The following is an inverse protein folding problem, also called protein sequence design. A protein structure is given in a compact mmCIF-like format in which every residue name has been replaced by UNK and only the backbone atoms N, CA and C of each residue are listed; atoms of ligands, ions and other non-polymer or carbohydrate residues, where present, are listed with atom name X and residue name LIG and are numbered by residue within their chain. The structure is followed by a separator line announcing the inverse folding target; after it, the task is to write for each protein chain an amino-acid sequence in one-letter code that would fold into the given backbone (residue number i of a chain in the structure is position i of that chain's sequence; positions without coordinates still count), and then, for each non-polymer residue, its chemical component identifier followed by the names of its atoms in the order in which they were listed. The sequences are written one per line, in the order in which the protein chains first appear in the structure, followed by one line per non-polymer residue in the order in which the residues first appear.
data_IF_928120421511
#
_entry.id   IF_928120421511
#
_cell.length_a   1.000
_cell.length_b   1.000
_cell.length_c   1.000
_cell.angle_alpha   90.00
_cell.angle_beta   90.00
_cell.angle_gamma   90.00
#
_symmetry.space_group_name_H-M   'P 1'
#
loop_
_entity.id
_entity.type
_entity.pdbx_description
1 polymer ?
#
# COMPACT_ATOMS: atom_id res chain seq x y z
N UNK A 1 -6.18 14.52 0.60
CA UNK A 1 -7.04 13.34 0.99
C UNK A 1 -6.80 12.85 2.21
N UNK A 2 -8.04 12.30 2.73
CA UNK A 2 -7.18 11.61 4.14
C UNK A 2 -7.31 9.84 3.80
N UNK A 3 -6.43 9.66 3.35
CA UNK A 3 -5.84 8.32 3.26
C UNK A 3 -5.12 7.49 4.55
N UNK A 4 -5.55 6.46 4.78
CA UNK A 4 -4.68 5.01 5.90
C UNK A 4 -3.89 4.52 5.10
N UNK A 5 -2.69 3.84 4.89
CA UNK A 5 -1.91 3.02 4.81
C UNK A 5 -1.88 1.96 5.10
N UNK A 6 -2.25 0.77 5.34
CA UNK A 6 -1.51 -0.54 6.22
C UNK A 6 -0.72 -1.18 5.47
N UNK A 7 0.22 -2.21 5.52
CA UNK A 7 0.72 -3.26 5.05
C UNK A 7 0.79 -3.92 5.96
N UNK A 8 0.10 -5.66 5.16
CA UNK A 8 0.69 -6.62 5.55
C UNK A 8 1.98 -7.45 4.93
N UNK A 9 2.74 -8.15 5.79
CA UNK A 9 3.86 -8.89 5.12
C UNK A 9 3.80 -10.00 5.60
N UNK A 10 3.57 -11.17 4.75
CA UNK A 10 3.61 -12.47 5.53
C UNK A 10 2.60 -13.05 6.94
N UNK A 11 1.74 -11.64 7.11
CA UNK A 11 0.89 -11.90 8.33
C UNK A 11 1.32 -11.04 9.53
N UNK A 12 2.49 -10.11 9.23
CA UNK A 12 2.81 -9.37 10.01
C UNK A 12 2.38 -7.96 9.67
N UNK A 13 1.06 -7.22 9.92
CA UNK A 13 0.66 -6.03 9.88
C UNK A 13 0.89 -4.69 10.87
N UNK A 14 1.58 -3.26 9.75
CA UNK A 14 2.05 -2.20 10.37
C UNK A 14 0.93 -0.80 9.34
N UNK A 15 1.04 -0.23 10.58
CA UNK A 15 0.78 1.21 9.24
C UNK A 15 1.72 1.94 9.24
N UNK A 16 1.56 2.73 8.12
CA UNK A 16 2.46 3.61 7.27
C UNK A 16 3.76 4.29 8.48
N UNK A 17 3.36 4.57 9.44
CA UNK A 17 3.89 5.85 10.26
C UNK A 17 5.14 5.24 10.94
N UNK A 18 5.19 3.50 10.87
CA UNK A 18 6.12 2.65 11.30
C UNK A 18 7.14 2.14 10.36
N UNK A 19 6.76 2.29 9.32
CA UNK A 19 7.16 1.76 7.84
C UNK A 19 8.32 2.42 7.31
N UNK A 20 9.26 1.69 7.74
CA UNK A 20 11.16 2.18 6.97
C UNK A 20 11.21 0.91 6.01
N UNK A 21 12.42 1.27 5.16
CA UNK A 21 12.94 0.15 4.39
C UNK A 21 13.75 -1.05 4.56
N UNK A 22 14.41 -0.71 6.14
CA UNK A 22 14.84 -1.89 6.91
C UNK A 22 13.34 -2.39 7.96
N UNK A 23 12.89 -2.30 7.64
CA UNK A 23 11.49 -3.18 8.62
C UNK A 23 11.11 -3.82 7.38
N UNK A 24 10.59 -3.35 6.25
CA UNK A 24 10.22 -4.35 4.81
C UNK A 24 11.37 -4.98 4.69
N UNK A 25 12.71 -5.15 4.09
CA UNK A 25 13.78 -6.03 3.99
C UNK A 25 14.19 -6.79 4.56
N UNK A 26 14.32 -6.50 5.84
CA UNK A 26 14.01 -7.44 7.23
C UNK A 26 13.16 -8.60 7.38
N UNK A 27 11.39 -7.94 7.44
CA UNK A 27 10.67 -9.24 7.63
C UNK A 27 10.79 -9.76 5.50
N UNK A 28 10.93 -9.59 4.76
CA UNK A 28 10.95 -10.36 3.55
C UNK A 28 12.17 -11.27 3.24
N UNK A 29 13.44 -10.25 3.88
CA UNK A 29 14.30 -11.58 3.86
C UNK A 29 14.24 -12.42 4.88
N UNK A 30 13.74 -12.26 6.16
CA UNK A 30 13.50 -13.67 7.66
C UNK A 30 12.07 -14.38 6.81
N UNK A 31 11.29 -14.41 5.47
CA UNK A 31 10.52 -14.53 4.89
C UNK A 31 11.50 -15.98 3.95
N UNK A 32 12.16 -15.21 3.30
CA UNK A 32 13.29 -15.81 2.32
C UNK A 32 14.20 -17.12 3.15
N UNK A 33 14.61 -16.71 4.03
CA UNK A 33 15.81 -17.37 4.72
C UNK A 33 14.92 -18.99 5.29
N UNK A 34 13.47 -18.39 5.90
CA UNK A 34 13.10 -19.80 5.91
C UNK A 34 12.38 -20.70 4.95
N UNK A 35 12.62 -20.02 3.79
CA UNK A 35 12.54 -20.85 2.30
C UNK A 35 10.50 -21.04 2.08
N UNK A 36 9.82 -19.34 2.84
CA UNK A 36 8.81 -19.53 2.67
C UNK A 36 8.12 -18.88 1.58
N UNK A 37 7.33 -18.95 1.25
CA UNK A 37 6.86 -17.90 0.32
C UNK A 37 6.41 -16.46 0.64
N UNK A 38 6.86 -15.65 -0.04
CA UNK A 38 6.71 -14.14 0.55
C UNK A 38 5.56 -13.24 -0.33
N UNK A 39 4.18 -12.70 0.40
CA UNK A 39 2.97 -11.97 0.00
C UNK A 39 3.52 -10.59 1.18
N UNK A 40 3.10 -9.61 -0.18
CA UNK A 40 2.82 -8.04 0.59
C UNK A 40 1.52 -7.87 -0.21
N UNK A 41 0.90 -7.62 1.00
CA UNK A 41 -0.60 -6.80 0.74
C UNK A 41 -0.81 -5.25 1.12
N UNK A 42 -0.41 -4.05 0.52
CA UNK A 42 -1.09 -3.02 0.90
C UNK A 42 -2.09 -2.71 0.57
N UNK A 43 -2.84 -1.92 2.27
CA UNK A 43 -4.36 -1.54 2.04
C UNK A 43 -4.15 0.07 2.35
N UNK A 44 -4.98 0.48 1.44
CA UNK A 44 -5.26 2.50 0.89
C UNK A 44 -6.55 2.25 1.13
N UNK A 45 -7.07 3.06 2.84
CA UNK A 45 -8.13 3.39 3.23
C UNK A 45 -8.60 4.75 2.63
N UNK A 46 -9.43 4.92 1.71
CA UNK A 46 -9.91 6.73 1.85
C UNK A 46 -11.31 6.67 2.88
N UNK A 47 -10.64 7.40 3.97
CA UNK A 47 -11.44 8.13 4.89
C UNK A 47 -12.93 8.81 4.43
N UNK A 48 -12.84 9.10 3.27
CA UNK A 48 -14.04 10.29 3.11
C UNK A 48 -15.24 9.22 2.39
N UNK A 49 -14.39 8.05 1.54
CA UNK A 49 -15.66 7.10 0.36
C UNK A 49 -15.93 6.15 1.62
N UNK A 50 -15.05 6.02 2.54
CA UNK A 50 -15.14 4.83 3.47
C UNK A 50 -14.68 3.71 2.51
N UNK A 51 -13.96 3.87 1.67
CA UNK A 51 -13.38 2.58 0.31
C UNK A 51 -12.18 1.72 0.70
N UNK A 52 -11.79 0.82 0.65
CA UNK A 52 -10.35 -0.11 1.27
C UNK A 52 -10.03 -0.51 -0.17
N UNK A 53 -8.76 -0.03 -0.81
CA UNK A 53 -8.14 -0.56 -1.85
C UNK A 53 -7.22 -1.37 -1.58
N UNK A 54 -6.85 -2.85 -2.14
CA UNK A 54 -6.28 -3.92 -1.38
C UNK A 54 -5.24 -3.57 -3.06
N UNK A 55 -3.86 -3.46 -3.03
CA UNK A 55 -2.89 -3.87 -4.12
C UNK A 55 -1.47 -4.99 -3.03
N UNK A 56 -1.51 -6.09 -3.78
CA UNK A 56 -0.54 -6.96 -3.14
C UNK A 56 0.19 -7.58 -4.29
N UNK A 57 0.90 -7.97 -4.36
CA UNK A 57 2.33 -8.67 -4.60
C UNK A 57 2.96 -10.05 -3.53
N UNK A 58 3.56 -11.05 -4.60
CA UNK A 58 4.32 -12.31 -4.19
C UNK A 58 3.15 -13.74 -4.52
N UNK A 59 3.37 -14.43 -3.34
CA UNK A 59 2.80 -15.77 -3.39
C UNK A 59 2.10 -15.60 -2.27
N UNK A 60 0.33 -15.42 -2.71
CA UNK A 60 -0.43 -15.53 -1.42
C UNK A 60 -0.86 -16.76 -0.31
N UNK A 61 -1.15 -16.58 1.13
CA UNK A 61 -1.34 -17.91 1.21
C UNK A 61 -2.63 -18.49 0.85
N UNK A 62 -2.59 -20.03 0.69
CA UNK A 62 -3.88 -20.54 -0.15
C UNK A 62 -5.02 -19.79 0.37
N UNK A 63 -4.77 -19.37 2.04
CA UNK A 63 -6.64 -18.75 2.14
C UNK A 63 -6.77 -17.48 2.09
N UNK A 64 -5.77 -16.84 1.25
CA UNK A 64 -6.10 -15.69 0.37
C UNK A 64 -6.82 -15.38 -0.49
N UNK A 65 -7.39 -16.73 -1.12
CA UNK A 65 -8.16 -16.89 -2.43
C UNK A 65 -9.88 -16.70 -2.13
N UNK A 66 -9.97 -15.22 -1.28
CA UNK A 66 -11.77 -15.00 -1.34
C UNK A 66 -12.09 -13.65 -1.62
N UNK A 67 -11.61 -12.73 -2.39
CA UNK A 67 -12.52 -11.76 -3.05
C UNK A 67 -12.67 -11.92 -4.63
N UNK A 68 -13.07 -13.08 -4.72
CA UNK A 68 -14.26 -13.15 -5.94
C UNK A 68 -15.30 -12.48 -5.32
N UNK A 69 -15.75 -11.02 -5.60
CA UNK A 69 -16.65 -10.18 -5.40
C UNK A 69 -17.84 -10.38 -6.41
N UNK A 70 -19.05 -10.72 -6.61
CA UNK A 70 -19.67 -10.88 -8.05
C UNK A 70 -19.93 -9.47 -7.95
N UNK A 71 -19.56 -9.42 -9.56
CA UNK A 71 -19.21 -7.91 -10.53
C UNK A 71 -18.49 -7.22 -10.05
N UNK A 72 -17.17 -7.14 -10.02
CA UNK A 72 -16.01 -5.83 -10.03
C UNK A 72 -17.42 -4.73 -10.34
N UNK A 73 -17.95 -3.99 -9.95
CA UNK A 73 -18.19 -2.59 -9.84
C UNK A 73 -16.73 -1.83 -10.81
N UNK A 74 -17.21 -1.19 -11.45
CA UNK A 74 -16.11 -0.03 -12.39
C UNK A 74 -14.76 0.27 -11.13
N UNK A 75 -13.68 0.25 -11.76
CA UNK A 75 -12.54 0.69 -10.70
C UNK A 75 -12.80 2.23 -10.51
N UNK A 76 -13.04 2.97 -9.14
CA UNK A 76 -13.12 3.76 -8.91
C UNK A 76 -11.88 4.89 -9.43
N UNK A 77 -11.61 5.92 -9.71
CA UNK A 77 -10.49 7.01 -10.11
C UNK A 77 -9.26 6.76 -9.22
N UNK A 78 -9.76 6.79 -8.22
CA UNK A 78 -8.58 6.40 -7.10
C UNK A 78 -7.85 4.75 -7.44
N UNK A 79 -8.67 4.22 -6.98
CA UNK A 79 -8.33 2.83 -7.28
C UNK A 79 -7.78 2.24 -8.39
N UNK A 80 -8.38 2.93 -9.61
CA UNK A 80 -7.11 2.54 -10.97
C UNK A 80 -5.87 3.91 -10.42
N UNK A 81 -5.61 4.90 -10.40
CA UNK A 81 -4.80 5.33 -9.93
C UNK A 81 -3.91 4.75 -9.58
N UNK A 82 -4.28 4.45 -8.31
CA UNK A 82 -3.41 3.76 -7.47
C UNK A 82 -2.97 2.32 -8.00
N UNK A 83 -3.80 1.55 -9.00
CA UNK A 83 -2.94 0.38 -9.41
C UNK A 83 -1.83 0.68 -10.46
N UNK A 84 -1.93 2.04 -11.16
CA UNK A 84 -1.23 2.56 -12.48
C UNK A 84 0.02 2.79 -11.73
N UNK A 85 0.25 3.21 -10.27
CA UNK A 85 1.42 3.55 -9.10
C UNK A 85 1.93 2.16 -9.06
N UNK A 86 1.04 1.38 -8.79
CA UNK A 86 1.65 0.33 -7.74
C UNK A 86 2.18 -0.48 -9.29
N UNK A 87 2.18 -0.28 -10.81
CA UNK A 87 2.65 -1.41 -11.80
C UNK A 87 3.63 -0.26 -12.06
N UNK A 88 3.67 0.63 -11.81
CA UNK A 88 5.17 2.02 -12.18
C UNK A 88 6.16 1.92 -11.58
N UNK A 89 5.96 1.17 -10.01
CA UNK A 89 6.52 1.02 -9.15
C UNK A 89 7.11 -0.27 -8.99
N UNK A 90 7.11 -1.21 -10.18
CA UNK A 90 7.24 -2.42 -10.35
C UNK A 90 6.85 -3.12 -9.23
N UNK A 91 5.79 -2.91 -8.91
CA UNK A 91 5.20 -3.97 -7.10
C UNK A 91 4.67 -5.16 -7.63
N UNK A 92 4.37 -5.37 -8.73
CA UNK A 92 3.46 -6.46 -9.50
C UNK A 92 3.73 -7.55 -9.68
N UNK A 93 3.52 -9.04 -9.85
CA UNK A 93 4.13 -10.44 -10.12
C UNK A 93 4.19 -11.19 -8.61
N UNK A 94 5.09 -12.29 -9.08
CA UNK A 94 4.66 -13.96 -7.84
C UNK A 94 6.07 -13.32 -7.27
N UNK A 95 6.79 -12.27 -7.30
CA UNK A 95 7.90 -12.46 -6.87
C UNK A 95 8.12 -10.58 -5.81
N UNK A 96 8.50 -10.50 -4.57
CA UNK A 96 8.42 -9.35 -3.64
C UNK A 96 9.36 -8.58 -4.72
N UNK A 97 8.73 -7.62 -5.31
CA UNK A 97 9.74 -5.97 -5.45
C UNK A 97 10.03 -5.04 -3.97
N UNK A 98 11.14 -5.17 -2.89
CA UNK A 98 10.83 -4.71 -1.80
C UNK A 98 11.36 -3.37 -2.07
N UNK A 99 12.16 -2.68 -3.09
CA UNK A 99 12.21 -1.37 -3.56
C UNK A 99 11.37 -0.55 -4.07
N UNK A 100 10.30 -1.40 -4.94
CA UNK A 100 9.00 -0.87 -5.80
C UNK A 100 8.18 -0.66 -4.52
N UNK A 101 8.03 -1.92 -3.59
CA UNK A 101 6.94 -1.60 -2.18
C UNK A 101 7.59 0.02 -1.44
N UNK A 102 8.86 -0.34 -1.16
CA UNK A 102 9.48 0.83 0.02
C UNK A 102 8.76 2.37 -0.91
N UNK A 103 9.26 2.36 -2.66
CA UNK A 103 9.00 3.22 -3.07
C UNK A 103 7.52 3.80 -3.47
N UNK A 104 6.58 2.91 -3.96
CA UNK A 104 5.08 3.21 -3.56
C UNK A 104 4.65 3.99 -2.15
N UNK A 105 5.00 3.28 -1.27
CA UNK A 105 4.73 3.68 0.55
C UNK A 105 5.24 5.22 0.44
N UNK A 106 6.81 5.46 0.06
CA UNK A 106 7.03 6.65 0.29
C UNK A 106 6.36 7.79 -0.38
N UNK A 107 5.80 7.79 -2.12
CA UNK A 107 4.80 8.47 -2.51
C UNK A 107 4.12 8.53 -1.50
N UNK A 108 3.00 8.03 -1.39
CA UNK A 108 1.62 8.04 -1.13
C UNK A 108 1.96 8.94 0.40
N UNK A 109 2.86 8.52 1.12
CA UNK A 109 3.18 9.91 2.27
C UNK A 109 3.45 11.46 2.03
N UNK A 110 4.68 11.39 0.89
CA UNK A 110 4.88 12.60 0.37
C UNK A 110 3.43 12.77 -0.40
N UNK A 111 2.49 12.38 -1.06
CA UNK A 111 0.98 13.04 -1.07
C UNK A 111 0.69 13.32 0.14
N UNK A 112 0.59 12.61 1.00
CA UNK A 112 -0.52 13.30 2.39
C UNK A 112 0.17 14.13 3.14
N UNK A 113 1.55 14.60 3.10
CA UNK A 113 2.46 15.72 3.58
C UNK A 113 2.07 17.01 2.72
N UNK A 114 2.56 16.70 1.59
CA UNK A 114 1.97 18.04 0.76
C UNK A 114 0.46 19.07 1.03
N UNK A 115 -0.07 17.29 1.26
CA UNK A 115 -1.91 18.29 1.43
C UNK A 115 -1.91 18.57 2.45
N UNK A 116 -1.47 18.18 3.49
CA UNK A 116 -1.42 18.99 4.79
C UNK A 116 -0.95 19.81 5.36
N UNK A 117 0.55 20.25 4.35
CA UNK A 117 1.12 21.72 4.39
C UNK A 117 0.70 22.78 3.77
N UNK A 118 -0.66 22.08 2.33
CA UNK A 118 -1.04 23.10 1.74
C UNK A 118 -2.94 23.48 2.53
N UNK A 119 -2.87 22.34 3.17
CA UNK A 119 -4.19 23.49 4.29
C UNK A 119 -3.76 23.90 5.16
N UNK A 120 -2.95 23.61 5.83
CA UNK A 120 -2.06 24.96 6.65
C UNK A 120 -1.75 26.24 6.36
N UNK A 121 -1.23 26.09 5.29
CA UNK A 121 -0.82 27.41 4.48
C UNK A 121 -2.39 28.54 4.09
N UNK A 122 -3.06 27.51 3.60
CA UNK A 122 -4.66 27.83 3.93
C UNK A 122 -5.09 28.79 4.71
N UNK A 123 -5.01 27.60 5.90
CA UNK A 123 -6.06 28.12 7.36
C UNK A 123 -4.98 29.59 7.49
N UNK A 124 -3.36 29.95 7.45
CA UNK A 124 -2.83 30.68 8.21
C UNK A 124 -2.96 32.36 6.83
N UNK A 125 -3.71 31.79 5.87
CA UNK A 125 -3.74 33.00 4.70
C UNK A 125 -5.30 33.49 5.30
N UNK A 126 -6.07 33.50 6.01
CA UNK A 126 -7.56 33.96 6.68
C UNK A 126 -7.09 34.20 8.11
N UNK A 127 -6.48 34.30 8.60
CA UNK A 127 -5.60 34.95 9.80
C UNK A 127 -4.73 36.87 9.62
#
# INVERSE_FOLDING_TARGET
MALEVFIDICGVTATTREIDREWVTGLVNRAKDRKSKVWVSVIVRDLKQDINIRLACGSAPRIATTTNSPRRKPLTQLESKLTDLWSMFRCEGGNVNVQGVCDFIRYLEGCQRRESDEKLKKDKQWH
#
